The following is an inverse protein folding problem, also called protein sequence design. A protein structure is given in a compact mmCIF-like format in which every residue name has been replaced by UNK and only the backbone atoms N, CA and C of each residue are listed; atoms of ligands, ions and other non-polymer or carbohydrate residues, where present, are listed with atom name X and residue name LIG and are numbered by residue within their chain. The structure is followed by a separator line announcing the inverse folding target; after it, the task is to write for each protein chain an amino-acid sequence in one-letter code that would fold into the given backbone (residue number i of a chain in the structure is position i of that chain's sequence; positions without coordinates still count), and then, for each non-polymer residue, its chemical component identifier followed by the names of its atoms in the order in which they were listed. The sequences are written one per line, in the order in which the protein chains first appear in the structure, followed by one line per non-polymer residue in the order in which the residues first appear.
data_IF_061372580173
#
_entry.id   IF_061372580173
#
_cell.length_a   1.000
_cell.length_b   1.000
_cell.length_c   1.000
_cell.angle_alpha   90.00
_cell.angle_beta   90.00
_cell.angle_gamma   90.00
#
_symmetry.space_group_name_H-M   'P 1'
#
loop_
_entity.id
_entity.type
_entity.pdbx_description
1 polymer ?
#
# COMPACT_ATOMS: atom_id res chain seq x y z
N UNK A 1 -50.98 -6.66 -78.48
CA UNK A 1 -49.54 -5.68 -77.23
C UNK A 1 -48.39 -6.41 -77.86
N UNK A 2 -47.65 -5.35 -78.23
CA UNK A 2 -46.93 -4.50 -77.20
C UNK A 2 -45.43 -5.32 -76.91
N UNK A 3 -44.48 -5.32 -77.65
CA UNK A 3 -43.20 -4.82 -77.58
C UNK A 3 -42.39 -4.90 -76.72
N UNK A 4 -40.86 -5.64 -76.46
CA UNK A 4 -39.98 -5.20 -76.87
C UNK A 4 -39.41 -3.60 -75.73
N UNK A 5 -38.35 -3.95 -75.03
CA UNK A 5 -36.72 -3.40 -75.20
C UNK A 5 -35.69 -4.32 -74.93
N UNK A 6 -34.80 -4.41 -75.96
CA UNK A 6 -33.43 -4.44 -75.31
C UNK A 6 -32.65 -3.52 -74.73
N UNK A 7 -31.57 -4.10 -74.04
CA UNK A 7 -30.23 -3.29 -73.92
C UNK A 7 -29.46 -3.61 -72.50
N UNK A 8 -28.52 -4.41 -73.20
CA UNK A 8 -26.88 -4.01 -73.34
C UNK A 8 -26.56 -3.01 -71.85
N UNK A 9 -25.65 -3.36 -70.58
CA UNK A 9 -24.44 -3.16 -70.50
C UNK A 9 -23.81 -3.31 -69.06
N UNK A 10 -22.67 -3.60 -69.11
CA UNK A 10 -21.69 -3.83 -67.86
C UNK A 10 -21.61 -2.94 -66.74
N UNK A 11 -21.98 -2.82 -65.67
CA UNK A 11 -21.40 -2.67 -64.33
C UNK A 11 -21.66 -3.84 -63.24
N UNK A 12 -20.40 -3.91 -62.67
CA UNK A 12 -19.23 -3.10 -62.14
C UNK A 12 -18.22 -4.07 -61.37
N UNK A 13 -17.11 -4.93 -61.75
CA UNK A 13 -16.26 -5.72 -60.63
C UNK A 13 -15.42 -4.33 -59.94
N UNK A 14 -16.65 -3.53 -59.32
CA UNK A 14 -16.50 -2.50 -58.18
C UNK A 14 -16.80 -2.54 -56.91
N UNK A 15 -17.23 -3.73 -56.61
CA UNK A 15 -17.66 -4.26 -55.00
C UNK A 15 -16.32 -4.38 -54.30
N UNK A 16 -15.75 -5.61 -55.20
CA UNK A 16 -14.56 -6.46 -54.12
C UNK A 16 -13.59 -5.80 -54.25
N UNK A 17 -13.14 -4.62 -55.09
CA UNK A 17 -11.63 -4.02 -54.53
C UNK A 17 -11.73 -2.76 -53.54
N UNK A 18 -12.98 -2.48 -53.39
CA UNK A 18 -13.85 -1.25 -52.26
C UNK A 18 -13.77 -2.13 -51.34
N UNK A 19 -13.96 -3.15 -50.90
CA UNK A 19 -14.21 -3.91 -49.01
C UNK A 19 -12.35 -4.42 -49.06
N UNK A 20 -11.54 -4.59 -49.96
CA UNK A 20 -10.14 -4.85 -49.66
C UNK A 20 -9.50 -3.29 -49.55
N UNK A 21 -9.59 -2.53 -49.96
CA UNK A 21 -9.10 -1.06 -49.48
C UNK A 21 -9.61 -0.47 -48.24
N UNK A 22 -10.73 -0.47 -47.98
CA UNK A 22 -10.97 -0.30 -46.66
C UNK A 22 -11.10 -0.82 -45.45
N UNK A 23 -10.70 -2.51 -45.75
CA UNK A 23 -10.26 -3.45 -44.32
C UNK A 23 -8.79 -3.15 -44.54
N UNK A 24 -7.73 -2.51 -45.60
CA UNK A 24 -6.89 -2.27 -44.95
C UNK A 24 -6.57 -1.04 -43.95
N UNK A 25 -7.12 -0.09 -44.42
CA UNK A 25 -7.34 1.14 -43.75
C UNK A 25 -7.94 1.03 -41.91
N UNK A 26 -9.30 0.23 -42.01
CA UNK A 26 -9.32 -0.32 -40.65
C UNK A 26 -8.86 -0.87 -40.00
N UNK A 27 -7.76 -2.09 -40.58
CA UNK A 27 -6.87 -2.73 -39.72
C UNK A 27 -5.86 -2.18 -39.67
N UNK A 28 -5.22 -1.21 -40.01
CA UNK A 28 -4.21 -0.39 -39.58
C UNK A 28 -4.62 0.79 -38.41
N UNK A 29 -6.04 0.85 -38.36
CA UNK A 29 -6.40 1.77 -37.20
C UNK A 29 -6.36 1.03 -36.23
N UNK A 30 -7.39 -0.21 -36.45
CA UNK A 30 -7.46 -1.12 -35.51
C UNK A 30 -5.79 -1.23 -34.57
N UNK A 31 -5.21 -1.41 -35.42
CA UNK A 31 -3.55 -2.42 -34.80
C UNK A 31 -2.94 -1.06 -34.35
N UNK A 32 -3.48 0.06 -34.54
CA UNK A 32 -2.76 1.58 -33.71
C UNK A 32 -3.65 1.26 -32.60
N UNK A 33 -5.21 1.80 -32.64
CA UNK A 33 -5.99 1.41 -31.20
C UNK A 33 -5.49 0.28 -30.03
N UNK A 34 -5.31 -1.01 -30.80
CA UNK A 34 -4.59 -1.79 -30.09
C UNK A 34 -3.45 -1.69 -29.60
N UNK A 35 -2.27 -1.16 -30.43
CA UNK A 35 -1.08 -0.88 -29.72
C UNK A 35 -1.44 0.26 -28.60
N UNK A 36 -1.91 0.98 -28.31
CA UNK A 36 -1.98 2.03 -27.55
C UNK A 36 -2.93 1.30 -26.34
N UNK A 37 -4.29 1.10 -26.94
CA UNK A 37 -4.98 0.49 -25.16
C UNK A 37 -3.31 -0.78 -24.62
N UNK A 38 -3.27 -1.68 -25.70
CA UNK A 38 -2.11 -2.54 -24.67
C UNK A 38 -1.05 -2.13 -24.33
N UNK A 39 -0.50 -0.77 -24.18
CA UNK A 39 0.37 0.12 -23.40
C UNK A 39 -0.31 0.51 -22.88
N UNK A 40 -1.66 0.97 -22.74
CA UNK A 40 -2.38 1.43 -21.41
C UNK A 40 -2.98 0.81 -20.97
N UNK A 41 -2.73 -0.45 -20.94
CA UNK A 41 -3.48 -1.53 -20.33
C UNK A 41 -2.44 -2.14 -19.62
N UNK A 42 -0.97 -2.51 -19.95
CA UNK A 42 0.06 -2.82 -19.46
C UNK A 42 0.91 -2.01 -18.21
N UNK A 43 0.57 -0.63 -18.19
CA UNK A 43 1.12 0.65 -17.67
C UNK A 43 -0.14 0.88 -16.15
N UNK A 44 -1.37 0.61 -16.51
CA UNK A 44 -2.11 0.62 -15.28
C UNK A 44 -2.16 -0.99 -15.15
N UNK A 45 -1.92 -2.03 -15.19
CA UNK A 45 -0.91 -3.45 -14.90
C UNK A 45 0.00 -3.02 -13.88
N UNK A 46 0.84 -2.30 -14.18
CA UNK A 46 1.90 -2.10 -13.40
C UNK A 46 2.06 -1.40 -12.25
N UNK A 47 1.03 -0.41 -12.68
CA UNK A 47 0.87 0.97 -11.38
C UNK A 47 0.08 -0.16 -10.05
N UNK A 48 -1.06 -0.51 -10.87
CA UNK A 48 -1.57 -1.97 -9.63
C UNK A 48 -0.95 -2.67 -9.23
N UNK A 49 0.40 -3.27 -9.69
CA UNK A 49 1.20 -4.29 -8.60
C UNK A 49 2.03 -3.56 -8.15
N UNK A 50 2.75 -2.11 -8.03
CA UNK A 50 2.86 -1.79 -7.35
C UNK A 50 2.51 -0.75 -6.06
N UNK A 51 1.02 -0.23 -6.36
CA UNK A 51 0.31 -0.19 -5.16
C UNK A 51 0.20 -1.37 -4.26
N UNK A 52 -0.30 -2.64 -5.05
CA UNK A 52 -0.53 -3.85 -3.79
C UNK A 52 0.91 -4.04 -3.29
N UNK A 53 1.77 -3.98 -3.86
CA UNK A 53 3.18 -4.07 -2.82
C UNK A 53 3.54 -3.14 -2.13
N UNK A 54 3.16 -1.98 -2.17
CA UNK A 54 3.07 -1.20 -0.91
C UNK A 54 2.34 -1.11 -0.27
N UNK A 55 1.25 -1.21 -0.20
CA UNK A 55 -0.07 -1.82 0.47
C UNK A 55 0.45 -3.30 1.47
N UNK A 56 0.41 -3.79 0.86
CA UNK A 56 1.15 -5.27 1.48
C UNK A 56 2.26 -4.88 2.88
N UNK A 57 3.30 -3.61 1.75
CA UNK A 57 4.77 -3.55 3.20
C UNK A 57 3.56 -2.48 3.87
N UNK A 58 3.05 -1.46 4.17
CA UNK A 58 2.13 -0.55 5.22
C UNK A 58 1.73 -1.43 5.93
N UNK A 59 0.47 -2.90 5.63
CA UNK A 59 -0.31 -3.60 6.29
C UNK A 59 0.79 -4.22 7.33
N UNK A 60 1.70 -4.73 6.71
CA UNK A 60 2.87 -5.93 7.31
C UNK A 60 3.26 -4.93 8.57
N UNK A 61 3.99 -3.47 8.28
CA UNK A 61 4.70 -2.40 9.53
C UNK A 61 3.64 -1.94 10.61
N UNK A 62 2.08 -1.47 9.82
CA UNK A 62 1.36 -1.59 10.63
C UNK A 62 0.60 -3.18 11.49
N UNK A 63 0.61 -4.11 11.65
CA UNK A 63 0.25 -4.78 12.02
C UNK A 63 1.37 -5.03 13.13
N UNK A 64 3.07 -5.29 12.69
CA UNK A 64 3.61 -5.09 13.37
C UNK A 64 4.07 -3.94 14.69
N UNK A 65 3.45 -2.80 14.45
CA UNK A 65 3.69 -1.91 15.17
C UNK A 65 2.60 -2.17 16.20
N UNK A 66 1.41 -2.46 16.00
CA UNK A 66 0.42 -2.71 16.21
C UNK A 66 0.24 -4.02 17.64
N UNK A 67 0.95 -5.12 17.27
CA UNK A 67 1.86 -6.23 17.94
C UNK A 67 3.08 -5.55 19.36
N UNK A 68 3.59 -4.79 19.10
CA UNK A 68 4.32 -4.48 19.85
C UNK A 68 3.93 -3.00 20.59
N UNK A 69 2.56 -2.46 20.67
CA UNK A 69 2.35 -1.37 21.18
C UNK A 69 1.34 -2.34 22.23
N UNK A 70 0.11 -3.27 21.37
CA UNK A 70 -0.01 -3.88 22.75
C UNK A 70 0.58 -4.67 23.96
N UNK A 71 1.88 -5.12 23.22
CA UNK A 71 3.04 -5.49 24.46
C UNK A 71 3.54 -4.37 25.17
N UNK A 72 3.57 -2.90 24.83
CA UNK A 72 4.29 -2.24 25.17
C UNK A 72 3.00 -1.60 26.25
N UNK A 73 1.97 -1.94 26.27
CA UNK A 73 0.43 -1.64 26.79
C UNK A 73 -0.07 -2.59 28.08
N UNK A 74 0.54 -3.96 28.00
CA UNK A 74 0.40 -4.77 28.47
C UNK A 74 1.15 -5.00 29.59
N UNK A 75 2.79 -4.75 29.14
CA UNK A 75 4.30 -5.32 29.92
C UNK A 75 4.34 -4.66 31.15
N UNK A 76 4.36 -5.34 32.62
CA UNK A 76 4.73 -4.60 33.64
C UNK A 76 3.58 -3.69 33.88
N UNK A 77 1.98 -4.00 34.05
CA UNK A 77 0.98 -3.38 35.02
C UNK A 77 1.16 -2.61 36.16
N UNK A 78 0.82 -1.32 36.61
CA UNK A 78 0.67 -0.34 37.66
C UNK A 78 0.34 -1.51 38.56
N UNK A 79 -0.81 -2.18 38.73
CA UNK A 79 -1.32 -3.09 39.41
C UNK A 79 -1.36 -4.69 38.86
N UNK A 80 -0.71 -5.63 39.12
CA UNK A 80 -0.91 -6.57 38.33
C UNK A 80 -1.19 -7.62 39.63
N UNK A 81 -2.63 -8.48 39.26
CA UNK A 81 -2.68 -9.98 39.74
C UNK A 81 -2.77 -10.59 38.88
N UNK A 82 -1.91 -11.98 39.62
CA UNK A 82 -1.75 -13.15 38.85
C UNK A 82 -0.25 -12.74 37.84
N UNK A 83 -0.02 -13.75 37.20
CA UNK A 83 1.02 -14.14 36.53
C UNK A 83 1.00 -13.03 34.84
N UNK A 84 2.29 -12.57 34.74
CA UNK A 84 2.21 -11.46 33.67
C UNK A 84 1.54 -11.98 32.54
N UNK A 85 0.91 -10.97 31.79
CA UNK A 85 0.03 -11.02 30.24
C UNK A 85 1.41 -11.95 29.56
N UNK A 86 0.90 -12.70 28.88
CA UNK A 86 1.87 -13.40 28.02
C UNK A 86 1.84 -12.66 26.62
N UNK A 87 1.88 -11.63 26.23
CA UNK A 87 2.20 -11.02 24.66
C UNK A 87 3.30 -11.01 24.38
N UNK A 88 3.74 -12.06 23.55
CA UNK A 88 5.06 -11.47 22.86
C UNK A 88 5.12 -11.13 22.09
N UNK A 89 6.43 -10.22 21.59
CA UNK A 89 6.93 -9.36 20.87
C UNK A 89 6.64 -10.42 19.93
N UNK A 90 7.07 -9.40 18.23
CA UNK A 90 7.24 -10.43 17.09
C UNK A 90 8.38 -10.80 16.75
N UNK A 91 8.67 -11.95 16.37
CA UNK A 91 9.50 -12.78 16.09
C UNK A 91 10.70 -11.90 15.33
N UNK A 92 12.00 -12.04 15.35
CA UNK A 92 13.25 -11.28 14.88
C UNK A 92 13.05 -11.95 13.51
N UNK A 93 12.36 -12.91 12.72
CA UNK A 93 11.69 -13.16 11.22
C UNK A 93 11.17 -12.31 10.81
N UNK A 94 9.90 -11.87 11.39
CA UNK A 94 8.75 -10.98 11.25
C UNK A 94 9.19 -9.35 11.39
N UNK A 95 10.36 -9.02 12.10
CA UNK A 95 10.97 -7.58 12.46
C UNK A 95 11.62 -7.36 11.19
N UNK A 96 12.29 -8.92 10.70
CA UNK A 96 13.27 -8.89 9.60
C UNK A 96 12.61 -8.57 8.39
N UNK A 97 11.53 -9.25 8.05
CA UNK A 97 11.14 -8.96 6.85
C UNK A 97 10.20 -7.82 6.62
N UNK A 98 10.10 -7.34 8.16
CA UNK A 98 8.64 -6.34 7.79
C UNK A 98 9.79 -5.21 7.52
N UNK A 99 10.96 -4.88 8.01
CA UNK A 99 12.13 -3.89 7.93
C UNK A 99 12.70 -3.97 6.22
N UNK A 100 12.90 -4.92 5.74
CA UNK A 100 13.01 -5.37 4.42
C UNK A 100 12.08 -4.90 3.30
N UNK A 101 10.55 -5.11 3.73
CA UNK A 101 9.58 -4.72 2.80
C UNK A 101 10.01 -3.20 3.24
N UNK A 102 9.89 -2.29 4.28
CA UNK A 102 9.54 -1.26 4.34
C UNK A 102 11.22 -0.19 3.94
N UNK A 103 11.93 -0.88 4.03
CA UNK A 103 13.01 -0.60 2.88
C UNK A 103 12.89 -0.77 1.29
N UNK A 104 12.15 -1.52 0.73
CA UNK A 104 12.19 -1.69 -0.54
C UNK A 104 11.27 -0.72 -1.25
N UNK A 105 9.93 -0.67 -0.52
CA UNK A 105 8.89 0.17 -1.08
C UNK A 105 8.03 1.49 -0.02
N UNK A 106 8.58 1.60 0.91
CA UNK A 106 8.23 2.18 2.29
C UNK A 106 8.73 3.63 1.54
N UNK A 107 8.20 4.89 1.61
CA UNK A 107 8.60 6.43 1.36
C UNK A 107 9.39 7.02 2.63
N UNK A 108 10.12 7.86 2.76
CA UNK A 108 11.36 8.24 3.51
C UNK A 108 10.77 9.14 4.55
N UNK A 109 9.00 9.44 4.58
CA UNK A 109 8.47 9.99 5.35
C UNK A 109 7.90 8.63 6.71
N UNK A 110 7.49 7.44 5.90
CA UNK A 110 7.25 6.56 6.75
C UNK A 110 8.50 5.79 7.16
N UNK A 111 9.46 5.81 6.42
CA UNK A 111 10.60 5.09 7.28
C UNK A 111 11.39 6.37 8.37
N UNK A 112 11.42 7.38 8.28
CA UNK A 112 11.38 7.95 9.65
C UNK A 112 10.59 8.14 10.26
N UNK A 113 9.16 7.97 9.99
CA UNK A 113 8.63 7.77 11.53
C UNK A 113 8.15 6.29 12.15
N UNK A 114 8.63 5.40 10.87
CA UNK A 114 8.92 3.62 11.24
C UNK A 114 10.00 3.56 12.77
N UNK A 115 11.04 4.56 12.03
CA UNK A 115 12.62 4.90 13.02
C UNK A 115 12.54 5.14 14.01
N UNK A 116 11.35 6.43 14.29
CA UNK A 116 10.99 7.08 15.45
C UNK A 116 10.45 6.10 16.35
N UNK A 117 9.56 5.44 15.89
CA UNK A 117 8.72 4.16 16.53
C UNK A 117 9.29 3.03 17.31
N UNK A 118 10.44 2.84 16.34
CA UNK A 118 11.27 1.69 16.69
C UNK A 118 12.43 2.33 17.73
N UNK A 119 12.92 3.57 17.55
CA UNK A 119 13.73 3.67 18.80
C UNK A 119 13.06 3.95 20.35
N UNK A 120 11.40 3.92 19.82
CA UNK A 120 10.77 3.92 21.73
C UNK A 120 10.43 2.60 22.01
N UNK A 121 10.40 1.66 20.88
CA UNK A 121 10.03 0.37 21.32
C UNK A 121 11.13 -0.35 21.70
N UNK A 122 12.56 0.13 21.00
CA UNK A 122 13.79 -0.59 21.65
C UNK A 122 14.07 -0.03 23.12
N UNK A 123 13.63 1.45 23.06
CA UNK A 123 13.51 1.50 25.06
C UNK A 123 12.99 1.29 26.17
N UNK A 124 11.78 0.92 25.20
CA UNK A 124 10.95 -0.14 26.32
C UNK A 124 11.09 -1.35 26.31
N UNK A 125 11.98 -2.16 25.48
CA UNK A 125 12.46 -3.34 25.49
C UNK A 125 13.41 -3.71 26.39
N UNK A 126 14.09 -2.53 26.49
CA UNK A 126 15.59 -2.60 27.02
C UNK A 126 15.20 -2.70 28.63
N UNK A 127 13.82 -1.32 28.79
CA UNK A 127 13.60 -1.50 30.56
C UNK A 127 13.11 -2.67 30.52
N UNK A 128 12.16 -3.28 29.82
CA UNK A 128 11.66 -4.33 30.50
C UNK A 128 12.46 -5.98 30.17
N UNK A 129 13.49 -5.88 29.95
CA UNK A 129 14.50 -6.27 30.09
C UNK A 129 15.62 -6.40 31.80
N UNK A 130 15.63 -5.07 31.91
CA UNK A 130 16.27 -4.94 33.10
C UNK A 130 15.26 -5.20 34.36
N UNK A 131 14.14 -5.39 34.11
CA UNK A 131 12.84 -5.45 35.07
C UNK A 131 13.30 -6.91 36.04
N UNK A 132 13.83 -7.71 35.23
CA UNK A 132 13.85 -9.34 36.40
C UNK A 132 14.89 -9.15 37.41
N UNK A 133 16.28 -8.31 36.96
CA UNK A 133 17.36 -8.26 37.01
C UNK A 133 16.85 -7.07 38.55
N UNK A 134 16.20 -6.16 38.43
CA UNK A 134 16.29 -5.16 39.50
C UNK A 134 15.15 -5.62 40.60
N UNK A 135 14.05 -6.41 39.82
CA UNK A 135 13.56 -7.23 41.72
C UNK A 135 14.56 -8.70 42.12
N UNK A 136 15.38 -8.65 41.16
CA UNK A 136 16.31 -9.47 41.98
C UNK A 136 17.19 -9.22 42.91
N UNK A 137 17.56 -7.62 42.86
CA UNK A 137 18.51 -7.37 43.28
C UNK A 137 18.23 -5.61 43.58
N UNK A 138 17.16 -5.60 44.75
CA UNK A 138 16.51 -4.08 44.74
C UNK A 138 17.14 -3.20 45.45
N UNK A 139 18.24 -3.47 46.35
CA UNK A 139 19.71 -3.10 46.80
C UNK A 139 20.69 -2.56 45.94
N UNK A 140 20.36 -2.91 44.86
CA UNK A 140 21.92 -2.48 44.05
C UNK A 140 21.00 -0.87 42.93
N UNK A 141 20.24 -0.89 43.32
CA UNK A 141 19.74 0.59 42.28
C UNK A 141 20.33 1.78 43.28
N UNK A 142 20.99 2.66 42.30
CA UNK A 142 21.55 3.30 42.56
C UNK A 142 20.82 4.49 43.05
N UNK A 143 21.17 5.20 44.29
CA UNK A 143 20.60 6.64 44.77
C UNK A 143 19.88 7.60 43.84
N UNK A 144 18.64 7.92 43.86
CA UNK A 144 17.90 8.99 42.56
C UNK A 144 17.92 8.15 41.32
N UNK A 145 18.05 6.90 41.10
CA UNK A 145 17.47 6.31 39.63
C UNK A 145 16.06 6.04 39.73
N UNK A 146 15.91 6.23 38.76
CA UNK A 146 13.80 5.18 38.34
C UNK A 146 14.67 3.77 37.96
N UNK A 147 13.98 3.17 38.97
CA UNK A 147 13.43 1.97 38.72
C UNK A 147 12.54 1.58 37.10
N UNK A 148 13.38 0.41 36.49
CA UNK A 148 12.67 0.41 35.04
C UNK A 148 11.39 0.04 34.94
N UNK A 149 10.23 -0.51 35.74
CA UNK A 149 8.92 -0.34 36.05
C UNK A 149 8.45 0.96 35.45
N UNK A 150 8.92 1.99 36.45
CA UNK A 150 8.36 3.36 35.92
C UNK A 150 9.04 4.16 34.79
N UNK A 151 9.79 4.35 34.54
CA UNK A 151 10.49 3.94 32.60
C UNK A 151 9.62 3.13 32.01
N UNK A 152 9.00 2.25 31.78
CA UNK A 152 8.03 1.76 31.43
C UNK A 152 6.93 2.44 31.09
N UNK A 153 6.91 2.63 32.01
CA UNK A 153 5.16 3.91 32.26
C UNK A 153 5.27 4.71 31.69
N UNK A 154 6.49 5.37 31.77
CA UNK A 154 6.61 6.93 31.26
C UNK A 154 6.71 6.90 29.81
N UNK A 155 7.27 5.61 28.97
CA UNK A 155 7.40 5.30 27.66
C UNK A 155 6.33 5.00 27.38
N UNK A 156 5.61 4.53 27.66
CA UNK A 156 3.61 3.92 27.23
C UNK A 156 3.14 5.17 26.42
N UNK A 157 3.11 6.80 26.29
CA UNK A 157 2.49 8.02 25.95
C UNK A 157 3.15 8.13 24.86
N UNK A 158 4.84 7.82 25.02
CA UNK A 158 5.23 8.30 23.63
C UNK A 158 5.46 7.19 22.64
N UNK A 159 5.08 5.96 23.31
CA UNK A 159 5.11 4.65 22.49
C UNK A 159 3.79 4.86 21.18
N UNK A 160 2.64 5.41 22.14
CA UNK A 160 1.78 5.22 21.55
C UNK A 160 1.43 6.75 20.82
N UNK A 161 1.92 7.80 21.10
CA UNK A 161 2.48 8.92 19.97
C UNK A 161 2.78 8.78 18.53
N UNK A 162 4.53 7.73 18.97
CA UNK A 162 4.69 7.60 17.79
C UNK A 162 4.42 6.55 16.98
N UNK A 163 3.55 5.68 16.99
CA UNK A 163 2.90 4.83 16.65
C UNK A 163 1.50 5.31 15.87
N UNK A 164 0.57 6.04 16.46
CA UNK A 164 -0.28 6.83 15.78
C UNK A 164 0.58 7.77 14.80
N UNK A 165 1.36 8.50 15.19
CA UNK A 165 2.14 9.42 14.01
C UNK A 165 2.76 8.53 12.90
N UNK A 166 2.68 6.71 13.11
CA UNK A 166 3.19 5.96 11.75
C UNK A 166 1.51 5.54 10.97
N UNK A 167 1.10 5.33 11.97
CA UNK A 167 -0.09 5.68 11.11
C UNK A 167 -1.22 6.07 10.58
N UNK A 168 -0.59 7.48 10.65
CA UNK A 168 -1.54 8.68 10.63
C UNK A 168 -0.93 8.77 9.14
N UNK A 169 0.78 8.51 8.97
CA UNK A 169 1.20 8.85 7.74
C UNK A 169 1.65 7.76 6.80
N UNK A 170 1.50 6.76 6.76
CA UNK A 170 0.71 5.34 5.87
C UNK A 170 -0.86 5.70 6.01
N UNK A 171 -1.77 6.47 6.36
CA UNK A 171 -2.90 6.20 5.78
C UNK A 171 -2.93 7.73 4.67
N UNK A 172 -1.90 8.83 5.09
CA UNK A 172 -1.97 9.55 4.43
C UNK A 172 -1.36 9.58 2.74
N UNK A 173 -1.08 8.90 2.68
CA UNK A 173 -0.13 7.86 1.66
C UNK A 173 -0.91 7.19 0.54
N UNK A 174 -1.37 6.17 1.89
CA UNK A 174 -2.45 4.99 1.23
C UNK A 174 -3.59 5.89 0.05
N UNK A 175 -4.56 7.00 1.21
CA UNK A 175 -5.24 7.94 0.58
C UNK A 175 -5.16 8.78 -0.54
N UNK A 176 -3.65 9.33 -1.00
CA UNK A 176 -3.24 9.98 -1.87
C UNK A 176 -3.18 8.70 -2.85
N UNK A 177 -2.23 7.48 -2.75
CA UNK A 177 -2.79 6.56 -4.24
C UNK A 177 -3.87 6.28 -4.93
N UNK A 178 -4.61 6.15 -3.99
CA UNK A 178 -6.13 6.04 -4.21
C UNK A 178 -6.81 6.79 -5.13
N UNK A 179 -6.39 7.99 -4.61
CA UNK A 179 -6.76 9.51 -5.25
C UNK A 179 -6.62 9.64 -6.59
N UNK A 180 -4.89 9.45 -7.10
CA UNK A 180 -4.32 9.41 -8.25
C UNK A 180 -5.25 8.23 -8.87
N UNK A 181 -5.01 7.07 -8.93
CA UNK A 181 -5.47 5.99 -9.67
C UNK A 181 -7.27 5.97 -10.21
N UNK A 182 -8.09 6.57 -8.87
CA UNK A 182 -9.42 7.34 -9.31
C UNK A 182 -9.22 7.92 -10.46
N UNK A 183 -8.50 9.18 -10.43
CA UNK A 183 -8.61 10.17 -11.32
C UNK A 183 -8.59 10.07 -12.48
N UNK A 184 -7.31 9.24 -12.74
CA UNK A 184 -6.79 8.36 -13.92
C UNK A 184 -8.17 7.22 -14.50
N UNK A 185 -8.78 7.17 -13.74
CA UNK A 185 -10.10 5.83 -13.77
C UNK A 185 -10.93 6.91 -14.75
N UNK A 186 -11.41 8.32 -14.38
CA UNK A 186 -12.72 9.14 -14.56
C UNK A 186 -12.46 10.04 -15.75
N UNK A 187 -11.33 9.77 -16.15
CA UNK A 187 -10.85 10.74 -17.31
C UNK A 187 -10.95 10.49 -18.70
N UNK A 188 -11.83 8.84 -18.61
CA UNK A 188 -12.03 8.02 -20.04
C UNK A 188 -13.28 8.19 -20.41
N UNK A 189 -14.06 9.17 -19.12
CA UNK A 189 -15.63 8.81 -19.59
C UNK A 189 -16.19 9.97 -20.13
N UNK A 190 -15.90 10.03 -21.43
CA UNK A 190 -16.60 11.45 -22.50
C UNK A 190 -17.09 10.99 -23.22
N UNK A 191 -18.33 10.27 -23.90
CA UNK A 191 -18.72 10.02 -24.71
C UNK A 191 -19.07 10.86 -25.89
N UNK A 192 -17.97 11.20 -26.77
CA UNK A 192 -18.11 12.49 -28.31
C UNK A 192 -19.53 11.94 -28.99
N UNK A 193 -20.23 13.35 -28.50
CA UNK A 193 -21.93 12.73 -29.05
C UNK A 193 -21.36 13.35 -30.63
N UNK A 194 -22.13 12.71 -31.46
CA UNK A 194 -21.86 12.78 -32.86
C UNK A 194 -22.89 13.90 -33.05
N UNK A 195 -22.32 15.30 -33.60
CA UNK A 195 -23.40 15.77 -34.26
C UNK A 195 -24.65 15.03 -35.59
N UNK A 196 -25.60 15.33 -35.42
CA UNK A 196 -26.30 14.86 -36.20
C UNK A 196 -26.51 15.84 -37.30
N UNK A 197 -26.20 15.15 -38.69
CA UNK A 197 -26.83 15.94 -39.82
C UNK A 197 -27.62 15.03 -40.89
#
# INVERSE_FOLDING_TARGET
MAWEWIGTSAVGIAGIVGTWFTGKQSRDQALATLREQLGHDRLQAREAREQERLERAYLELLKMAERVGQWAQTVYPFIQFGPLPDTPLPSLEVQADTAALVAAFGSNEVREKAEAWRAVARDMIAQADLVPWQDEHPESLPPGERIARAKIHELRPDEKRARDALGAQVRSELAFGYRSTGELRSGQSTPRESPEL
#
